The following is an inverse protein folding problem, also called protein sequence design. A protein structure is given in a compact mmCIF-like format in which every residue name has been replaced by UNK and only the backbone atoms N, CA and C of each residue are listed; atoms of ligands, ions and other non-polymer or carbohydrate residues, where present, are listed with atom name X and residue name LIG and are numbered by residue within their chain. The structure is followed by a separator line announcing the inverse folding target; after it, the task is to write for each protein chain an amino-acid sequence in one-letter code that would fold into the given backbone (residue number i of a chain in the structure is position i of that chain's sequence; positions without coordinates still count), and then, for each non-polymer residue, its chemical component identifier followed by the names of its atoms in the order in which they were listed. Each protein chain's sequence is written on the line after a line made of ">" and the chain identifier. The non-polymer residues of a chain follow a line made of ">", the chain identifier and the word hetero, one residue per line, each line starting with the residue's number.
data_IF_260877978237
#
_entry.id   IF_260877978237
#
_cell.length_a   1.000
_cell.length_b   1.000
_cell.length_c   1.000
_cell.angle_alpha   90.00
_cell.angle_beta   90.00
_cell.angle_gamma   90.00
#
_symmetry.space_group_name_H-M   'P 1'
#
loop_
_entity.id
_entity.type
_entity.pdbx_description
1 polymer ?
#
# COMPACT_ATOMS: atom_id res chain seq x y z
N UNK A 1 0.97 -1.14 -13.58
CA UNK A 1 -0.30 -1.23 -12.68
C UNK A 1 0.54 0.24 -11.70
N UNK A 2 -0.30 1.54 -12.04
CA UNK A 2 0.13 2.86 -11.93
C UNK A 2 -0.04 3.09 -10.61
N UNK A 3 0.98 3.19 -9.17
CA UNK A 3 0.76 3.54 -8.11
C UNK A 3 0.17 4.41 -7.58
N UNK A 4 -0.27 4.53 -6.03
CA UNK A 4 -0.58 5.90 -6.05
C UNK A 4 0.03 7.12 -6.12
N UNK A 5 1.34 6.95 -6.46
CA UNK A 5 1.93 8.35 -7.08
C UNK A 5 1.97 8.56 -8.50
N UNK A 6 1.87 7.02 -8.97
CA UNK A 6 1.96 7.51 -10.45
C UNK A 6 0.17 8.59 -10.73
N UNK A 7 -0.69 7.99 -10.12
CA UNK A 7 -2.03 8.46 -9.55
C UNK A 7 -2.30 10.02 -9.68
N UNK A 8 -1.41 10.61 -8.71
CA UNK A 8 -0.80 12.27 -8.39
C UNK A 8 -0.44 12.49 -9.54
N UNK A 9 0.57 12.19 -10.31
CA UNK A 9 1.29 12.67 -11.39
C UNK A 9 0.49 12.71 -12.22
N UNK A 10 -0.55 11.66 -12.32
CA UNK A 10 -1.60 11.70 -13.60
C UNK A 10 -2.71 13.20 -14.03
N UNK A 11 -2.93 13.09 -15.27
CA UNK A 11 -4.02 14.53 -15.23
C UNK A 11 -4.92 14.56 -14.47
N UNK A 12 -5.43 13.21 -13.75
CA UNK A 12 -6.65 13.43 -12.31
C UNK A 12 -6.11 13.81 -11.47
N UNK A 13 -4.73 13.32 -10.91
CA UNK A 13 -4.04 13.54 -10.09
C UNK A 13 -3.80 15.11 -9.76
N UNK A 14 -3.39 16.00 -10.77
CA UNK A 14 -3.06 17.28 -11.06
C UNK A 14 -4.39 18.19 -10.92
N UNK A 15 -5.40 17.54 -11.29
CA UNK A 15 -6.82 18.31 -11.44
C UNK A 15 -7.31 17.91 -9.99
N UNK A 16 -7.38 17.22 -9.05
CA UNK A 16 -7.51 16.82 -7.81
C UNK A 16 -7.04 17.91 -7.05
N UNK A 17 -5.28 18.07 -7.23
CA UNK A 17 -4.11 18.25 -5.68
C UNK A 17 -4.64 20.09 -6.50
N UNK A 18 -5.25 20.47 -8.28
CA UNK A 18 -5.48 22.08 -8.13
C UNK A 18 -6.94 22.60 -7.32
N UNK A 19 -7.74 21.58 -7.72
CA UNK A 19 -9.03 21.59 -6.97
C UNK A 19 -8.81 21.99 -5.32
N UNK A 20 -8.48 20.98 -4.99
CA UNK A 20 -7.88 20.80 -2.91
C UNK A 20 -7.47 21.98 -2.99
N UNK A 21 -6.28 22.21 -3.32
CA UNK A 21 -5.36 23.56 -3.21
C UNK A 21 -6.00 24.94 -3.18
N UNK A 22 -6.83 24.87 -4.47
CA UNK A 22 -8.00 26.22 -4.67
C UNK A 22 -8.90 26.18 -3.36
N UNK A 23 -9.85 25.07 -2.91
CA UNK A 23 -10.84 24.89 -2.31
C UNK A 23 -10.38 25.31 -0.37
N UNK A 24 -8.65 25.07 -0.33
CA UNK A 24 -8.31 25.55 0.83
C UNK A 24 -7.19 26.51 0.75
N UNK A 25 -7.43 27.10 -0.19
CA UNK A 25 -6.21 28.23 -0.28
C UNK A 25 -4.87 28.01 -0.10
N UNK A 26 -4.15 26.60 -0.41
CA UNK A 26 -2.96 26.18 -0.12
C UNK A 26 -2.19 26.15 -1.58
N UNK A 27 -1.01 26.29 -1.23
CA UNK A 27 -0.55 25.58 -2.83
C UNK A 27 -0.29 24.46 -3.15
N UNK A 28 -0.72 24.51 -4.77
CA UNK A 28 -0.71 23.21 -5.14
C UNK A 28 0.81 22.41 -5.13
N UNK A 29 2.08 23.00 -4.72
CA UNK A 29 2.73 22.40 -4.53
C UNK A 29 2.96 21.57 -3.03
N UNK A 30 2.40 22.10 -1.88
CA UNK A 30 2.21 21.84 -0.64
C UNK A 30 1.14 21.02 -0.50
N UNK A 31 -0.01 20.99 -1.23
CA UNK A 31 -1.41 20.14 -1.37
C UNK A 31 -0.67 19.12 -2.32
N UNK A 32 -0.12 19.13 -3.13
CA UNK A 32 0.42 17.93 -3.57
C UNK A 32 1.66 16.84 -3.08
N UNK A 33 2.54 17.61 -2.00
CA UNK A 33 3.44 17.15 -1.19
C UNK A 33 2.98 16.34 0.10
N UNK A 34 1.22 16.93 0.62
CA UNK A 34 0.75 16.39 1.64
C UNK A 34 -0.27 15.29 1.25
N UNK A 35 -0.90 15.53 -0.20
CA UNK A 35 -1.41 13.95 -0.58
C UNK A 35 -0.77 13.14 -0.77
N UNK A 36 0.73 13.39 -1.36
CA UNK A 36 1.84 12.36 -1.43
C UNK A 36 2.44 11.42 -0.01
N UNK A 37 1.95 12.03 1.02
CA UNK A 37 1.98 11.37 2.14
C UNK A 37 1.03 10.77 2.67
N UNK A 38 -0.63 11.53 2.60
CA UNK A 38 -1.54 10.96 3.47
C UNK A 38 -1.95 9.92 2.74
N UNK A 39 -1.85 10.04 1.36
CA UNK A 39 -2.31 8.43 0.89
C UNK A 39 -2.11 7.15 1.14
N UNK A 40 -0.95 7.24 1.01
CA UNK A 40 -0.38 5.82 1.46
C UNK A 40 -0.47 5.63 3.15
N UNK A 41 -0.74 6.60 3.83
CA UNK A 41 -1.64 6.60 5.51
C UNK A 41 -2.93 6.56 5.17
N UNK A 42 -3.53 6.54 4.47
CA UNK A 42 -4.74 6.24 4.46
C UNK A 42 -5.31 5.30 4.00
N UNK A 43 -4.36 4.80 2.83
CA UNK A 43 -3.81 3.38 2.20
C UNK A 43 -3.94 2.05 3.64
N UNK A 44 -2.94 2.35 4.17
CA UNK A 44 -2.84 1.82 5.39
C UNK A 44 -3.44 1.08 5.87
N UNK A 45 -4.44 2.56 6.75
CA UNK A 45 -5.39 2.46 7.49
C UNK A 45 -6.45 1.81 6.64
N UNK A 46 -6.94 1.65 5.41
CA UNK A 46 -7.76 1.48 5.51
C UNK A 46 -7.52 -0.45 4.91
N UNK A 47 -6.30 -0.91 4.47
CA UNK A 47 -6.16 -2.12 4.99
C UNK A 47 -5.89 -2.28 6.46
N UNK A 48 -5.56 -1.78 7.31
CA UNK A 48 -5.60 -2.34 8.81
C UNK A 48 -7.28 -2.54 9.49
N UNK A 49 -8.44 -1.73 8.73
CA UNK A 49 -9.64 -1.98 8.81
C UNK A 49 -10.30 -3.15 8.37
N UNK A 50 -9.87 -3.10 6.56
CA UNK A 50 -9.75 -4.20 6.01
C UNK A 50 -9.57 -5.83 6.44
N UNK A 51 -8.82 -6.19 7.49
CA UNK A 51 -7.92 -7.30 7.82
C UNK A 51 -9.19 -7.80 8.89
N UNK A 52 -10.39 -7.13 9.22
CA UNK A 52 -11.34 -8.11 9.71
C UNK A 52 -12.79 -8.01 9.28
N UNK A 53 -13.31 -9.03 9.24
CA UNK A 53 -14.67 -8.99 8.53
C UNK A 53 -15.35 -7.98 8.10
N UNK A 54 -16.03 -7.30 9.38
CA UNK A 54 -16.69 -6.66 9.59
C UNK A 54 -16.22 -5.24 8.81
N UNK A 55 -14.52 -4.57 9.08
CA UNK A 55 -14.40 -3.62 8.10
C UNK A 55 -14.25 -3.71 6.84
N UNK A 56 -13.80 -5.12 6.75
CA UNK A 56 -13.75 -5.34 4.93
C UNK A 56 -15.42 -5.49 3.94
N UNK A 57 -16.26 -6.16 4.72
CA UNK A 57 -17.42 -5.75 4.58
C UNK A 57 -17.93 -4.37 4.48
N UNK A 58 -17.65 -3.38 5.30
CA UNK A 58 -17.78 -2.21 5.41
C UNK A 58 -17.44 -1.09 4.32
N UNK A 59 -16.04 -1.46 4.08
CA UNK A 59 -15.23 -0.68 2.96
C UNK A 59 -15.98 -1.30 1.72
N UNK A 60 -16.32 -2.82 1.56
CA UNK A 60 -16.36 -3.22 0.60
C UNK A 60 -17.81 -2.71 -0.38
N UNK A 61 -19.03 -2.52 0.92
CA UNK A 61 -20.22 -1.69 0.65
C UNK A 61 -20.14 -0.31 0.44
N UNK A 62 -19.42 0.09 1.05
CA UNK A 62 -19.15 1.92 0.93
C UNK A 62 -18.25 1.62 -0.74
N UNK A 63 -17.57 0.79 -1.28
CA UNK A 63 -16.79 1.16 -2.91
C UNK A 63 -17.84 0.15 -3.29
N UNK A 64 -18.37 -0.56 -3.26
CA UNK A 64 -19.75 -0.83 -4.20
C UNK A 64 -20.38 -0.02 -4.32
N UNK A 65 -21.00 1.07 -3.71
CA UNK A 65 -22.45 1.92 -3.43
C UNK A 65 -21.76 3.30 -3.36
N UNK A 66 -22.06 4.39 -2.68
CA UNK A 66 -21.83 5.44 -2.58
C UNK A 66 -20.51 5.48 -3.38
N UNK A 67 -19.07 4.93 -3.15
CA UNK A 67 -17.83 5.76 -3.89
C UNK A 67 -17.37 4.31 -4.83
N UNK A 68 -18.58 3.89 -5.30
CA UNK A 68 -18.17 3.26 -7.35
C UNK A 68 -17.33 3.67 -8.09
N UNK A 69 -16.66 5.68 -7.74
CA UNK A 69 -16.30 5.88 -8.41
C UNK A 69 -17.25 6.92 -9.52
N UNK A 70 -18.19 7.22 -9.59
CA UNK A 70 -18.81 8.49 -10.13
C UNK A 70 -18.44 10.06 -9.58
N UNK A 71 -17.77 10.21 -8.67
CA UNK A 71 -16.80 11.27 -8.08
C UNK A 71 -16.04 11.88 -9.15
N UNK A 72 -15.50 10.76 -9.35
CA UNK A 72 -14.06 11.25 -10.32
C UNK A 72 -14.36 11.36 -11.56
N UNK A 73 -15.88 10.82 -12.15
CA UNK A 73 -16.21 11.24 -13.87
C UNK A 73 -16.54 12.68 -13.58
N UNK A 74 -16.82 13.53 -12.70
CA UNK A 74 -17.56 15.06 -12.79
C UNK A 74 -16.45 15.66 -11.50
N UNK A 75 -14.95 15.59 -11.44
CA UNK A 75 -14.06 16.21 -10.61
C UNK A 75 -13.72 17.89 -11.10
N UNK A 76 -14.40 18.48 -12.22
CA UNK A 76 -14.74 19.64 -12.58
C UNK A 76 -15.53 20.22 -11.81
N UNK A 77 -16.49 19.70 -12.14
CA UNK A 77 -17.59 20.36 -11.16
C UNK A 77 -17.78 20.24 -9.56
N UNK A 78 -16.83 19.06 -9.23
CA UNK A 78 -16.59 19.38 -7.92
C UNK A 78 -16.05 19.92 -7.07
N UNK A 79 -15.64 20.54 -7.87
CA UNK A 79 -14.54 21.46 -7.40
C UNK A 79 -15.20 23.38 -8.02
N UNK A 80 -15.92 23.27 -9.01
CA UNK A 80 -16.56 24.35 -9.58
C UNK A 80 -17.64 25.13 -8.26
N UNK A 81 -17.37 26.30 -7.75
CA UNK A 81 -18.11 26.83 -7.01
C UNK A 81 -17.29 26.70 -5.47
N UNK A 82 -16.80 25.88 -5.32
CA UNK A 82 -16.50 25.17 -4.10
C UNK A 82 -16.87 23.88 -3.48
N UNK A 83 -15.99 23.34 -3.07
CA UNK A 83 -16.70 21.86 -2.42
C UNK A 83 -17.97 21.42 -1.84
N UNK A 84 -18.78 21.07 -2.25
CA UNK A 84 -20.28 20.50 -1.25
C UNK A 84 -19.89 20.33 0.18
N UNK A 85 -20.68 20.60 1.14
CA UNK A 85 -20.64 20.40 2.33
C UNK A 85 -20.84 18.91 2.50
N UNK A 86 -21.99 18.19 1.72
CA UNK A 86 -21.88 16.26 1.98
C UNK A 86 -20.79 15.64 1.66
N UNK A 87 -20.08 16.51 0.60
CA UNK A 87 -18.83 16.01 -0.07
C UNK A 87 -17.93 15.78 1.09
N UNK A 88 -17.34 16.96 2.10
CA UNK A 88 -16.73 16.84 3.34
C UNK A 88 -16.77 16.23 4.69
N UNK A 89 -18.45 16.62 4.96
CA UNK A 89 -19.07 15.44 5.63
C UNK A 89 -18.74 14.06 5.84
N UNK A 90 -18.60 13.61 4.20
CA UNK A 90 -18.96 12.30 3.80
C UNK A 90 -17.37 12.07 4.35
N UNK A 91 -16.20 13.00 3.96
CA UNK A 91 -14.88 12.84 3.80
C UNK A 91 -14.66 12.21 5.49
N UNK A 92 -15.26 13.52 6.62
CA UNK A 92 -15.17 13.45 8.02
C UNK A 92 -14.94 12.23 8.09
N UNK A 93 -16.47 11.33 7.80
CA UNK A 93 -17.05 9.75 7.90
C UNK A 93 -16.27 9.10 7.95
N UNK A 94 -15.33 9.21 6.29
CA UNK A 94 -14.81 8.07 5.95
C UNK A 94 -13.45 8.62 7.17
N UNK A 95 -12.80 9.04 7.67
CA UNK A 95 -11.46 9.64 8.15
C UNK A 95 -11.93 8.91 9.54
N UNK A 96 -12.84 9.24 10.34
CA UNK A 96 -13.35 8.84 11.52
C UNK A 96 -13.37 7.17 11.58
N UNK A 97 -14.30 6.60 10.62
CA UNK A 97 -14.00 5.05 10.03
C UNK A 97 -12.93 4.21 10.02
N UNK A 98 -11.78 5.31 8.85
CA UNK A 98 -10.55 4.43 8.88
C UNK A 98 -9.29 4.67 9.83
N UNK A 99 -9.25 5.85 10.80
CA UNK A 99 -8.04 6.55 11.41
C UNK A 99 -8.73 6.29 13.24
N UNK A 100 -10.29 6.45 12.75
CA UNK A 100 -10.68 6.47 14.60
C UNK A 100 -9.77 7.37 15.31
N UNK A 101 -9.49 6.99 16.48
CA UNK A 101 -9.32 8.18 17.55
C UNK A 101 -7.32 8.22 17.42
N UNK A 102 -7.02 7.99 15.96
CA UNK A 102 -6.00 8.10 15.67
C UNK A 102 -6.01 9.55 14.41
N UNK A 103 -7.11 10.06 14.25
CA UNK A 103 -7.29 11.03 13.20
C UNK A 103 -6.16 12.19 13.47
N UNK A 104 -6.74 12.47 15.26
CA UNK A 104 -5.77 13.84 15.63
C UNK A 104 -4.46 13.95 15.45
N UNK A 105 -3.34 12.47 15.78
CA UNK A 105 -2.41 12.18 15.39
C UNK A 105 -1.77 12.48 14.31
N UNK A 106 -2.51 11.72 13.21
CA UNK A 106 -2.01 11.81 11.88
C UNK A 106 -2.12 12.88 11.22
N UNK A 107 -2.91 13.90 11.86
CA UNK A 107 -3.33 15.37 11.15
C UNK A 107 -2.16 16.17 11.50
N UNK A 108 -1.87 16.05 13.06
CA UNK A 108 -0.35 16.72 14.00
C UNK A 108 0.49 16.67 12.71
N UNK A 109 0.76 15.02 12.77
CA UNK A 109 1.98 14.56 11.93
C UNK A 109 2.46 14.87 10.59
N UNK A 110 0.97 15.07 9.75
CA UNK A 110 1.48 15.32 8.67
C UNK A 110 1.05 17.06 9.03
N UNK A 111 0.42 17.80 9.38
CA UNK A 111 0.82 19.20 9.65
C UNK A 111 2.49 19.56 9.38
N UNK A 112 2.87 18.86 10.36
CA UNK A 112 4.63 19.22 11.29
C UNK A 112 5.69 18.95 9.52
N UNK A 113 4.88 17.82 9.06
CA UNK A 113 6.12 17.55 8.00
C UNK A 113 5.59 18.34 6.77
N UNK A 114 4.33 18.70 6.42
CA UNK A 114 3.91 19.72 4.93
C UNK A 114 4.36 20.84 5.38
N UNK A 115 4.58 21.60 6.86
CA UNK A 115 4.78 22.43 7.25
C UNK A 115 3.01 23.52 6.70
N UNK A 116 2.13 23.02 6.99
CA UNK A 116 1.04 23.77 6.68
C UNK A 116 0.26 23.62 8.17
N UNK A 117 -1.19 24.65 8.68
CA UNK A 117 -1.76 24.15 10.32
C UNK A 117 -2.38 22.62 10.04
N UNK A 118 -2.86 22.51 10.92
CA UNK A 118 -3.64 21.14 11.52
C UNK A 118 -4.71 21.13 10.74
N UNK A 119 -5.50 22.67 10.68
CA UNK A 119 -7.04 22.77 10.08
C UNK A 119 -6.98 22.47 8.81
N UNK A 120 -6.21 23.23 7.98
CA UNK A 120 -5.82 22.70 6.68
C UNK A 120 -5.84 21.66 6.25
N UNK A 121 -4.74 20.53 6.57
CA UNK A 121 -4.45 19.28 6.41
C UNK A 121 -5.73 18.67 7.04
N UNK A 122 -6.44 18.56 8.02
CA UNK A 122 -7.60 17.97 8.21
C UNK A 122 -8.56 18.20 7.04
N UNK A 123 -8.91 19.91 6.68
CA UNK A 123 -9.84 20.15 5.41
C UNK A 123 -9.11 19.48 4.13
N UNK A 124 -7.82 19.38 3.78
CA UNK A 124 -7.93 18.38 2.55
C UNK A 124 -8.20 17.05 2.41
N UNK A 125 -7.34 16.27 3.89
CA UNK A 125 -8.05 15.22 3.71
C UNK A 125 -9.53 14.75 3.84
N UNK A 126 -10.49 15.59 4.11
CA UNK A 126 -12.13 15.07 4.45
C UNK A 126 -12.30 15.15 2.73
N UNK A 127 -11.23 16.13 1.91
CA UNK A 127 -12.10 16.17 0.21
C UNK A 127 -11.07 15.06 -0.32
N UNK A 128 -9.78 14.95 0.22
CA UNK A 128 -9.09 13.44 -0.53
C UNK A 128 -9.92 12.09 0.52
N UNK A 129 -10.23 12.04 0.96
CA UNK A 129 -10.90 10.80 1.25
C UNK A 129 -11.89 9.97 0.38
N UNK A 130 -12.78 11.17 0.12
CA UNK A 130 -13.92 10.54 -0.65
C UNK A 130 -13.79 10.18 -1.99
N UNK A 131 -12.42 11.04 -2.56
CA UNK A 131 -11.67 10.46 -4.24
C UNK A 131 -10.96 9.54 -3.86
N UNK A 132 -10.56 9.76 -2.79
CA UNK A 132 -9.50 8.07 -2.94
C UNK A 132 -10.18 6.61 -2.76
N UNK A 133 -11.63 6.65 -2.32
CA UNK A 133 -13.24 6.04 -1.92
C UNK A 133 -13.02 5.79 -3.50
N UNK A 134 -13.45 6.41 -3.99
CA UNK A 134 -13.92 6.86 -5.49
C UNK A 134 -12.98 5.55 -6.26
N UNK A 135 -11.50 6.10 -6.45
CA UNK A 135 -10.45 5.37 -7.16
C UNK A 135 -10.53 3.95 -6.45
N UNK A 136 -10.53 3.30 -5.56
CA UNK A 136 -10.67 2.55 -4.90
C UNK A 136 -11.73 1.58 -5.58
N UNK A 137 -13.28 2.24 -5.74
CA UNK A 137 -14.20 1.65 -5.97
C UNK A 137 -14.61 1.75 -7.54
N UNK A 138 -13.68 2.28 -7.73
CA UNK A 138 -13.74 2.39 -10.00
C UNK A 138 -12.59 1.23 -10.03
N UNK A 139 -11.79 0.65 -9.03
CA UNK A 139 -11.19 0.17 -9.33
C UNK A 139 -11.59 -1.55 -9.08
N UNK A 140 -12.12 -1.55 -8.06
CA UNK A 140 -13.06 -2.80 -7.47
C UNK A 140 -13.91 -3.12 -8.59
N UNK A 141 -15.04 -2.19 -9.04
CA UNK A 141 -15.78 -2.28 -10.21
C UNK A 141 -14.86 -2.85 -11.43
N UNK A 142 -14.24 -2.49 -11.55
CA UNK A 142 -13.17 -2.89 -12.87
C UNK A 142 -12.60 -4.79 -12.90
N UNK A 143 -12.22 -4.71 -11.84
CA UNK A 143 -11.78 -5.76 -11.28
C UNK A 143 -12.56 -6.83 -10.82
N UNK A 144 -13.92 -6.35 -10.82
CA UNK A 144 -15.00 -7.51 -10.10
C UNK A 144 -15.16 -8.25 -8.91
N UNK A 145 -14.62 -6.78 -7.94
CA UNK A 145 -14.24 -7.58 -6.66
C UNK A 145 -15.65 -7.48 -5.71
N UNK A 146 -15.88 -8.90 -5.31
CA UNK A 146 -17.07 -9.08 -4.69
C UNK A 146 -16.75 -9.20 -3.08
N UNK A 147 -15.66 -9.48 -2.51
CA UNK A 147 -15.38 -10.22 -1.40
C UNK A 147 -13.75 -9.35 -0.91
N UNK A 148 -13.79 -9.60 0.11
CA UNK A 148 -12.75 -9.49 0.96
C UNK A 148 -11.06 -9.90 0.65
N UNK A 149 -11.08 -10.83 -0.26
CA UNK A 149 -10.08 -11.20 -0.64
C UNK A 149 -9.20 -10.28 -1.88
N UNK A 150 -10.43 -10.11 -2.81
CA UNK A 150 -10.40 -9.02 -3.67
C UNK A 150 -9.89 -7.22 -3.57
N UNK A 151 -10.62 -7.14 -2.42
CA UNK A 151 -10.58 -5.99 -2.23
C UNK A 151 -8.94 -5.55 -1.35
N UNK A 152 -8.24 -6.79 -0.28
CA UNK A 152 -7.03 -7.09 0.27
C UNK A 152 -5.96 -6.63 -1.17
N UNK A 153 -6.46 -7.33 -2.18
CA UNK A 153 -5.34 -7.64 -3.87
C UNK A 153 -5.27 -6.21 -3.96
N UNK A 154 -6.52 -5.70 -4.25
CA UNK A 154 -6.42 -4.11 -4.92
C UNK A 154 -5.75 -3.11 -3.66
N UNK A 155 -6.07 -3.25 -2.61
CA UNK A 155 -5.50 -2.37 -0.96
C UNK A 155 -4.29 -2.70 -1.82
N UNK A 156 -3.54 -3.63 -1.35
CA UNK A 156 -2.25 -4.08 -2.16
C UNK A 156 -1.76 -3.87 -3.09
N UNK A 157 -2.03 -4.16 -4.50
CA UNK A 157 -1.48 -3.46 -5.62
C UNK A 157 -1.52 -1.61 -5.98
N UNK A 158 -2.57 -0.91 -5.08
CA UNK A 158 -2.27 0.38 -5.05
C UNK A 158 -1.37 1.13 -4.50
N UNK A 159 -1.52 0.56 -3.22
CA UNK A 159 -0.18 0.73 -2.10
C UNK A 159 1.20 0.51 -2.41
N UNK A 160 1.43 0.13 -4.17
CA UNK A 160 2.83 -0.22 -4.10
C UNK A 160 3.07 -1.56 -4.47
N UNK A 161 2.35 -2.58 -3.41
CA UNK A 161 2.38 -4.05 -3.11
C UNK A 161 1.96 -4.58 -4.62
N UNK A 162 1.95 -4.09 -5.80
CA UNK A 162 2.86 -5.00 -7.20
C UNK A 162 4.11 -5.19 -7.03
N UNK A 163 4.14 -6.51 -5.69
CA UNK A 163 4.99 -7.48 -6.30
C UNK A 163 4.47 -8.65 -4.88
N UNK A 164 3.41 -9.09 -5.28
CA UNK A 164 2.91 -10.34 -4.48
C UNK A 164 3.13 -11.48 -5.24
N UNK A 165 3.34 -11.20 -6.82
CA UNK A 165 3.86 -12.17 -8.00
C UNK A 165 4.93 -12.21 -8.85
N UNK A 166 5.98 -11.27 -8.61
CA UNK A 166 6.92 -11.24 -9.10
C UNK A 166 7.93 -10.96 -7.94
N UNK A 167 8.09 -10.32 -6.91
CA UNK A 167 9.40 -10.66 -5.55
C UNK A 167 8.98 -12.35 -5.33
N UNK A 168 7.82 -12.78 -4.97
CA UNK A 168 7.63 -13.89 -4.60
C UNK A 168 8.00 -15.16 -5.70
N UNK A 169 7.33 -14.61 -6.94
CA UNK A 169 8.27 -15.38 -8.07
C UNK A 169 9.62 -15.53 -8.34
N UNK A 170 10.16 -14.42 -8.12
CA UNK A 170 11.60 -13.80 -7.92
C UNK A 170 12.52 -15.00 -6.84
N UNK A 171 11.76 -14.91 -6.17
CA UNK A 171 12.38 -16.09 -4.64
C UNK A 171 12.10 -17.30 -4.81
N UNK A 172 10.40 -17.58 -4.89
CA UNK A 172 10.84 -19.06 -5.52
C UNK A 172 10.85 -19.36 -6.91
N UNK A 173 11.11 -18.56 -8.05
CA UNK A 173 12.22 -18.54 -8.91
C UNK A 173 13.64 -19.15 -8.86
N UNK A 174 13.94 -18.54 -8.03
CA UNK A 174 15.45 -18.67 -7.19
C UNK A 174 16.16 -19.73 -6.26
N UNK A 175 14.88 -20.24 -5.53
CA UNK A 175 14.72 -21.40 -4.47
C UNK A 175 13.77 -22.39 -5.11
N UNK A 176 13.07 -22.71 -6.32
CA UNK A 176 12.61 -23.84 -6.95
C UNK A 176 12.83 -24.35 -7.96
N UNK A 177 14.27 -23.78 -8.63
CA UNK A 177 14.66 -23.80 -10.06
C UNK A 177 14.47 -25.85 -9.87
N UNK A 178 14.60 -26.41 -8.90
CA UNK A 178 15.17 -28.11 -8.92
C UNK A 178 14.39 -28.75 -7.85
N UNK A 179 13.23 -28.66 -7.36
CA UNK A 179 12.08 -29.19 -7.07
C UNK A 179 12.18 -30.02 -6.15
N UNK A 180 13.55 -29.42 -4.96
CA UNK A 180 13.30 -30.66 -3.86
C UNK A 180 12.81 -30.70 -2.59
N UNK A 181 12.90 -29.34 -2.05
CA UNK A 181 12.07 -29.17 -0.78
C UNK A 181 13.00 -29.31 0.45
N UNK A 182 13.82 -29.12 0.36
CA UNK A 182 14.82 -29.19 1.94
C UNK A 182 16.04 -28.14 2.44
N UNK A 183 15.44 -26.71 2.17
CA UNK A 183 16.38 -25.03 2.55
C UNK A 183 17.58 -26.20 3.69
N UNK A 184 17.32 -26.99 4.80
CA UNK A 184 17.96 -26.99 6.23
C UNK A 184 19.29 -28.01 5.86
N UNK A 185 19.19 -29.25 5.07
CA UNK A 185 20.92 -29.73 4.83
C UNK A 185 21.70 -29.34 4.49
N UNK A 186 21.52 -28.36 3.03
CA UNK A 186 22.88 -27.93 2.52
C UNK A 186 23.48 -26.70 3.33
N UNK A 187 22.38 -25.82 4.25
CA UNK A 187 23.27 -24.79 4.66
C UNK A 187 24.38 -25.48 6.28
N UNK A 188 23.95 -26.36 6.48
CA UNK A 188 24.22 -27.02 8.07
C UNK A 188 26.17 -27.83 6.83
N UNK A 189 25.76 -27.78 5.97
CA UNK A 189 26.99 -28.82 5.21
C UNK A 189 28.37 -27.83 4.79
N UNK A 190 27.69 -26.40 4.54
CA UNK A 190 28.31 -25.77 3.58
C UNK A 190 29.17 -24.60 4.78
N UNK A 191 28.52 -24.41 5.75
CA UNK A 191 29.36 -23.68 6.85
C UNK A 191 30.92 -24.57 7.39
N UNK A 192 30.81 -26.28 7.23
CA UNK A 192 31.47 -26.84 7.47
C UNK A 192 32.54 -27.44 6.80
N UNK A 193 32.63 -27.00 5.29
CA UNK A 193 33.56 -27.85 4.33
C UNK A 193 34.44 -26.24 3.74
N UNK A 194 34.37 -25.15 3.95
CA UNK A 194 34.88 -24.16 3.59
C UNK A 194 36.43 -23.38 4.06
N UNK A 195 36.81 -24.19 4.89
CA UNK A 195 38.05 -24.15 5.23
C UNK A 195 39.24 -25.24 4.75
N UNK A 196 39.97 -24.90 3.48
CA UNK A 196 40.51 -25.52 3.10
C UNK A 196 42.12 -26.67 3.40
N UNK A 197 41.69 -27.59 2.59
CA UNK A 197 43.88 -27.60 2.36
C UNK A 197 44.19 -28.78 1.16
N UNK A 198 45.04 -28.83 0.14
CA UNK A 198 44.89 -29.82 -0.53
C UNK A 198 46.60 -30.53 0.44
N UNK A 199 46.14 -32.03 -0.37
CA UNK A 199 47.57 -33.07 -0.46
C UNK A 199 48.65 -32.78 0.45
N UNK A 200 48.92 -34.00 0.07
CA UNK A 200 50.21 -35.26 0.33
C UNK A 200 50.75 -35.64 0.84
N UNK A 201 50.40 -37.34 1.04
CA UNK A 201 51.50 -38.40 1.10
C UNK A 201 52.41 -38.31 2.43
N UNK A 202 52.60 -39.59 2.68
CA UNK A 202 53.64 -40.43 3.58
C UNK A 202 53.15 -40.68 4.88
N UNK A 203 53.64 -42.15 4.75
CA UNK A 203 53.71 -42.58 6.62
C UNK A 203 52.33 -43.35 6.58
N UNK A 204 52.10 -44.60 6.55
CA UNK A 204 52.83 -45.75 7.23
C UNK A 204 52.08 -46.18 8.27
N UNK A 205 51.94 -47.69 8.71
CA UNK A 205 51.45 -48.10 9.67
C UNK A 205 49.75 -48.17 9.73
N UNK A 206 49.47 -48.92 9.16
CA UNK A 206 48.00 -49.77 9.81
C UNK A 206 47.49 -51.02 8.50
N UNK A 207 47.94 -50.76 7.31
CA UNK A 207 47.86 -52.37 6.90
C UNK A 207 48.89 -53.97 7.01
N UNK A 208 48.30 -54.36 8.44
CA UNK A 208 48.97 -55.63 8.41
C UNK A 208 49.50 -55.94 9.81
N UNK A 209 48.85 -56.40 11.27
CA UNK A 209 48.96 -57.12 12.09
C UNK A 209 48.11 -57.12 12.96
N UNK A 210 47.74 -58.32 13.37
CA UNK A 210 47.12 -59.01 14.72
C UNK A 210 45.32 -58.57 14.59
N UNK A 211 44.55 -59.43 13.32
CA UNK A 211 42.86 -59.24 13.17
C UNK A 211 42.43 -60.70 12.78
N UNK A 212 42.88 -61.90 12.89
CA UNK A 212 42.28 -63.45 12.79
C UNK A 212 42.90 -63.32 10.86
#
# INVERSE_FOLDING_TARGET
>A
MSGILDLLNSPMGKQIISGVSSQTGQSADKTGNLLSMAMPVLMGAMQRNASTPEGASGLLNAISGKHSGGILDNLGGLFEGGVDQSVTDDGAGILGHILGGKQPAVENALSQKAGMDAGSVGQILKVAAPILMGVLGKQASQNNVSDSNGLANILGSLSGGGQGSKQQSLIESFLDADGDGSVLDDVAGMLLSGSGQKKGGLGGLLGGLFGK
#
